data_IF_387046775907
#
_entry.id   IF_387046775907
#
_cell.length_a   1.000
_cell.length_b   1.000
_cell.length_c   1.000
_cell.angle_alpha   90.00
_cell.angle_beta   90.00
_cell.angle_gamma   90.00
#
_symmetry.space_group_name_H-M   'P 1'
#
loop_
_entity.id
_entity.type
_entity.pdbx_description
1 polymer ?
#
# COMPACT_ATOMS: atom_id res chain seq x y z
N UNK A 1 -3.40 -3.25 -38.56
CA UNK A 1 -4.16 -3.87 -37.65
C UNK A 1 -4.62 -3.86 -36.27
N UNK A 2 -5.36 -3.08 -35.65
CA UNK A 2 -5.37 -3.32 -34.16
C UNK A 2 -5.49 -4.76 -33.68
N UNK A 3 -4.99 -4.92 -32.37
CA UNK A 3 -4.46 -6.10 -31.85
C UNK A 3 -5.36 -6.09 -30.30
N UNK A 4 -5.96 -7.08 -30.49
CA UNK A 4 -6.95 -7.04 -28.87
C UNK A 4 -5.88 -8.39 -28.18
N UNK A 5 -5.63 -8.18 -27.18
CA UNK A 5 -5.44 -8.98 -26.11
C UNK A 5 -6.19 -9.64 -24.90
N UNK A 6 -6.76 -10.46 -24.64
CA UNK A 6 -7.28 -10.68 -23.11
C UNK A 6 -6.75 -10.89 -21.98
N UNK A 7 -7.41 -11.49 -21.09
CA UNK A 7 -6.81 -11.87 -19.60
C UNK A 7 -6.10 -12.23 -19.79
N UNK A 8 -5.66 -13.57 -19.76
CA UNK A 8 -4.78 -14.37 -20.02
C UNK A 8 -3.60 -14.21 -20.57
N UNK A 9 -3.54 -13.51 -21.95
CA UNK A 9 -1.99 -13.52 -22.37
C UNK A 9 -1.89 -11.90 -21.68
N UNK A 10 -2.47 -11.14 -20.88
CA UNK A 10 -1.97 -9.94 -19.74
C UNK A 10 -1.46 -10.62 -19.21
N UNK A 11 -2.25 -11.64 -18.56
CA UNK A 11 -1.23 -11.86 -17.34
C UNK A 11 -0.37 -13.21 -17.24
N UNK A 12 -0.04 -13.58 -18.27
CA UNK A 12 1.24 -14.90 -19.00
C UNK A 12 2.12 -13.61 -19.22
N UNK A 13 2.33 -12.40 -19.89
CA UNK A 13 2.98 -11.39 -19.73
C UNK A 13 3.78 -10.82 -18.69
N UNK A 14 2.49 -10.62 -17.45
CA UNK A 14 2.97 -9.53 -16.64
C UNK A 14 3.71 -10.61 -15.57
N UNK A 15 3.86 -12.06 -15.62
CA UNK A 15 4.74 -12.86 -14.82
C UNK A 15 6.26 -12.66 -15.30
N UNK A 16 6.79 -11.97 -16.22
CA UNK A 16 7.91 -11.71 -17.04
C UNK A 16 8.24 -10.20 -17.08
N UNK A 17 7.19 -9.56 -16.78
CA UNK A 17 7.39 -8.35 -16.79
C UNK A 17 7.89 -7.63 -15.36
N UNK A 18 8.34 -6.66 -15.09
CA UNK A 18 8.26 -5.87 -13.58
C UNK A 18 7.98 -4.75 -13.83
N UNK A 19 6.30 -4.50 -13.25
CA UNK A 19 5.78 -3.55 -12.97
C UNK A 19 5.95 -2.84 -12.26
N UNK A 20 6.89 -2.94 -11.19
CA UNK A 20 7.48 -1.47 -10.45
C UNK A 20 8.18 -0.64 -10.44
N UNK A 21 8.92 -1.47 -11.43
CA UNK A 21 10.08 -0.31 -12.61
C UNK A 21 9.47 0.46 -13.48
N UNK A 22 8.47 0.00 -14.12
CA UNK A 22 8.09 0.51 -15.13
C UNK A 22 6.53 1.55 -14.42
N UNK A 23 5.95 1.55 -13.64
CA UNK A 23 5.46 2.15 -13.07
C UNK A 23 6.45 3.35 -11.98
N UNK A 24 7.44 3.27 -11.77
CA UNK A 24 8.59 4.20 -11.25
C UNK A 24 8.93 4.99 -12.14
N UNK A 25 9.15 4.58 -13.32
CA UNK A 25 9.90 5.14 -14.52
C UNK A 25 8.93 6.55 -15.17
N UNK A 26 7.57 5.39 -14.59
CA UNK A 26 6.47 6.73 -14.88
C UNK A 26 6.40 7.98 -13.76
N UNK A 27 6.57 7.58 -12.77
CA UNK A 27 6.78 8.80 -11.86
C UNK A 27 7.14 9.87 -11.80
N UNK A 28 8.93 9.18 -12.72
CA UNK A 28 9.79 9.61 -12.73
C UNK A 28 9.16 11.15 -14.11
N UNK A 29 9.14 10.50 -15.36
CA UNK A 29 8.29 11.03 -16.17
C UNK A 29 7.67 11.96 -15.99
N UNK A 30 6.85 11.71 -15.32
CA UNK A 30 5.74 13.18 -14.47
C UNK A 30 6.12 13.83 -14.15
N UNK A 31 7.15 13.81 -12.70
CA UNK A 31 7.82 14.93 -12.01
C UNK A 31 8.36 15.57 -12.98
N UNK A 32 9.26 15.09 -13.67
CA UNK A 32 10.27 15.91 -14.82
C UNK A 32 8.87 16.79 -15.57
N UNK A 33 7.94 16.96 -15.68
CA UNK A 33 6.75 17.86 -17.01
C UNK A 33 7.23 16.73 -18.25
N UNK A 34 7.54 15.58 -18.48
CA UNK A 34 7.40 14.99 -19.28
C UNK A 34 5.80 14.31 -20.06
N UNK A 35 5.06 13.73 -18.88
CA UNK A 35 3.99 13.20 -18.75
C UNK A 35 2.63 14.94 -19.07
N UNK A 36 2.04 14.45 -19.82
CA UNK A 36 0.84 14.68 -20.04
C UNK A 36 -0.83 14.29 -19.45
N UNK A 37 -1.18 14.81 -18.13
CA UNK A 37 -2.35 13.90 -17.85
C UNK A 37 -3.10 14.91 -17.72
N UNK A 38 -4.34 15.01 -18.38
CA UNK A 38 -5.94 16.11 -18.30
C UNK A 38 -6.36 15.34 -17.36
N UNK A 39 -6.93 16.48 -16.58
CA UNK A 39 -8.36 16.08 -15.49
C UNK A 39 -8.97 14.11 -15.74
N UNK A 40 -9.03 14.23 -14.62
CA UNK A 40 -10.06 12.54 -14.44
C UNK A 40 -11.63 12.74 -15.19
N UNK A 41 -11.79 12.06 -15.97
CA UNK A 41 -13.05 11.65 -16.71
C UNK A 41 -14.16 11.03 -15.81
N UNK A 42 -15.16 11.65 -15.43
CA UNK A 42 -16.19 11.13 -14.12
C UNK A 42 -17.23 10.70 -14.81
N UNK A 43 -17.70 9.53 -14.54
CA UNK A 43 -19.34 9.18 -14.69
C UNK A 43 -19.94 8.69 -13.51
N UNK A 44 -21.07 9.30 -12.64
CA UNK A 44 -21.88 8.72 -11.78
C UNK A 44 -23.07 8.32 -11.86
N UNK A 45 -23.23 7.16 -11.89
CA UNK A 45 -24.56 6.84 -11.99
C UNK A 45 -25.20 6.25 -10.81
N UNK A 46 -26.94 6.71 -11.00
CA UNK A 46 -27.93 7.03 -9.33
C UNK A 46 -28.24 5.16 -9.09
N UNK A 47 -28.53 4.75 -10.33
CA UNK A 47 -29.48 3.68 -10.93
C UNK A 47 -28.84 2.78 -12.16
N UNK A 48 -28.40 0.98 -12.15
CA UNK A 48 -27.86 1.19 -10.72
C UNK A 48 -26.54 1.87 -10.25
N UNK A 49 -26.51 1.63 -8.62
CA UNK A 49 -25.40 2.86 -8.46
C UNK A 49 -23.90 1.99 -8.33
N UNK A 50 -23.06 3.54 -9.16
CA UNK A 50 -21.79 2.86 -10.07
C UNK A 50 -21.20 4.02 -10.31
N UNK A 51 -19.76 3.93 -10.70
CA UNK A 51 -18.63 4.82 -11.12
C UNK A 51 -17.93 4.45 -12.26
N UNK A 52 -17.65 5.51 -13.63
CA UNK A 52 -16.56 4.86 -14.62
C UNK A 52 -15.54 6.35 -14.46
N UNK A 53 -14.66 5.85 -14.59
CA UNK A 53 -13.49 6.83 -14.55
C UNK A 53 -12.41 6.75 -15.96
N UNK A 54 -12.37 7.92 -16.51
CA UNK A 54 -12.06 7.76 -17.70
C UNK A 54 -10.23 8.35 -17.21
N UNK A 55 -9.46 7.57 -17.29
CA UNK A 55 -7.78 8.15 -17.10
C UNK A 55 -7.43 8.08 -18.20
N UNK A 56 -6.47 9.38 -19.01
CA UNK A 56 -6.00 9.11 -20.21
C UNK A 56 -4.74 10.18 -19.92
N UNK A 57 -3.59 10.08 -20.70
CA UNK A 57 -2.44 11.12 -20.96
C UNK A 57 -1.61 10.32 -21.92
N UNK A 58 -0.52 11.24 -22.22
CA UNK A 58 0.71 11.00 -22.85
C UNK A 58 2.28 10.90 -22.09
N UNK A 59 3.55 10.32 -22.72
CA UNK A 59 4.45 11.23 -22.00
C UNK A 59 5.53 11.47 -23.63
N UNK A 60 5.53 12.66 -23.53
CA UNK A 60 6.41 13.80 -24.80
C UNK A 60 7.48 12.90 -25.16
N UNK A 61 7.52 12.88 -26.60
CA UNK A 61 8.79 11.93 -27.67
C UNK A 61 8.14 10.53 -27.34
N UNK A 62 7.38 9.50 -26.43
CA UNK A 62 6.95 8.22 -26.67
C UNK A 62 6.16 8.24 -27.95
N UNK A 63 6.26 6.60 -27.97
CA UNK A 63 5.72 6.08 -29.29
C UNK A 63 4.20 6.19 -29.55
N UNK A 64 3.52 6.57 -28.01
CA UNK A 64 2.06 5.65 -27.84
C UNK A 64 1.90 6.53 -26.59
N UNK A 65 0.15 6.90 -26.66
CA UNK A 65 -0.99 7.38 -25.34
C UNK A 65 -2.15 6.52 -25.35
N UNK A 66 -2.61 6.34 -23.73
CA UNK A 66 -3.18 5.91 -23.55
C UNK A 66 -4.57 6.50 -22.84
N UNK A 67 -5.62 5.68 -23.07
CA UNK A 67 -6.72 5.85 -22.76
C UNK A 67 -7.22 4.67 -21.30
N UNK A 68 -7.65 5.18 -20.09
CA UNK A 68 -8.20 3.97 -19.36
C UNK A 68 -9.41 4.34 -19.26
N UNK A 69 -10.36 3.28 -19.54
CA UNK A 69 -11.95 3.17 -19.14
C UNK A 69 -11.85 2.14 -17.60
N UNK A 70 -11.96 2.82 -16.45
CA UNK A 70 -12.41 1.68 -15.23
C UNK A 70 -13.89 1.89 -14.48
N UNK A 71 -14.25 0.98 -14.60
CA UNK A 71 -15.72 0.75 -13.92
C UNK A 71 -15.88 0.11 -12.67
N UNK A 72 -16.24 0.54 -11.44
CA UNK A 72 -17.02 0.82 -9.97
C UNK A 72 -18.53 0.22 -9.85
N UNK A 73 -18.77 -1.10 -10.06
CA UNK A 73 -20.27 -1.52 -9.66
C UNK A 73 -20.64 -2.08 -8.83
N UNK A 74 -20.27 -1.33 -7.31
CA UNK A 74 -20.07 -2.61 -5.96
C UNK A 74 -21.24 -3.66 -5.75
N UNK A 75 -22.53 -3.50 -6.38
CA UNK A 75 -23.76 -4.67 -6.67
C UNK A 75 -23.23 -5.45 -7.20
N UNK A 76 -22.78 -5.30 -7.91
CA UNK A 76 -22.34 -6.34 -9.01
C UNK A 76 -21.82 -7.85 -8.60
N UNK A 77 -21.18 -8.21 -7.60
CA UNK A 77 -21.61 -9.37 -7.31
C UNK A 77 -22.54 -10.12 -6.53
N UNK A 78 -23.72 -9.32 -6.09
CA UNK A 78 -25.09 -10.01 -5.81
C UNK A 78 -25.49 -10.77 -7.95
N UNK A 79 -25.09 -9.87 -8.19
CA UNK A 79 -25.45 -10.86 -10.03
C UNK A 79 -24.31 -11.61 -10.19
N UNK A 80 -23.32 -12.41 -9.74
CA UNK A 80 -22.37 -13.36 -10.30
C UNK A 80 -20.82 -12.32 -10.79
N UNK A 81 -21.33 -11.05 -10.70
CA UNK A 81 -20.28 -10.46 -11.38
C UNK A 81 -19.02 -9.83 -10.79
N UNK A 82 -17.72 -9.34 -10.87
CA UNK A 82 -17.08 -8.49 -10.46
C UNK A 82 -17.52 -7.09 -9.98
N UNK A 83 -17.43 -6.64 -9.07
CA UNK A 83 -17.57 -5.45 -8.50
C UNK A 83 -16.54 -4.32 -9.39
N UNK A 84 -15.54 -4.61 -9.60
CA UNK A 84 -14.91 -3.78 -10.85
C UNK A 84 -14.54 -4.70 -12.14
N UNK A 85 -14.49 -3.45 -13.03
CA UNK A 85 -13.69 -3.79 -14.31
C UNK A 85 -13.29 -2.97 -15.19
N UNK A 86 -12.50 -3.12 -16.67
CA UNK A 86 -11.81 -2.08 -17.01
C UNK A 86 -11.42 -2.60 -18.50
N UNK A 87 -10.45 -1.40 -18.75
CA UNK A 87 -9.90 -1.82 -20.33
C UNK A 87 -8.91 -0.55 -20.49
N UNK A 88 -7.70 -0.70 -20.82
CA UNK A 88 -6.63 -0.19 -21.48
C UNK A 88 -6.93 -0.27 -23.26
N UNK A 89 -6.68 0.83 -23.48
CA UNK A 89 -6.69 1.50 -25.29
C UNK A 89 -5.05 2.01 -25.41
N UNK A 90 -4.24 1.69 -26.28
CA UNK A 90 -3.35 1.93 -26.57
C UNK A 90 -3.13 2.81 -28.05
N UNK A 91 -2.59 4.05 -28.53
CA UNK A 91 -2.71 4.52 -29.84
C UNK A 91 -1.45 5.20 -29.82
N UNK A 92 -1.02 5.29 -31.20
CA UNK A 92 0.41 5.58 -31.81
C UNK A 92 -0.16 7.16 -31.45
N UNK A 93 0.78 7.89 -30.98
CA UNK A 93 1.31 9.18 -30.81
C UNK A 93 1.20 9.86 -32.20
N UNK A 94 2.01 8.98 -33.07
CA UNK A 94 2.41 9.99 -34.58
C UNK A 94 1.04 9.87 -35.54
N UNK A 95 0.02 8.49 -35.32
CA UNK A 95 -0.50 8.60 -36.61
C UNK A 95 -2.22 8.61 -36.29
N UNK A 96 -2.30 8.56 -34.34
CA UNK A 96 -3.81 8.40 -34.08
C UNK A 96 -4.52 7.07 -33.88
N UNK A 97 -3.83 6.31 -35.11
CA UNK A 97 -4.21 4.72 -34.97
C UNK A 97 -4.70 4.10 -33.77
N UNK A 98 -5.65 3.11 -33.68
CA UNK A 98 -5.36 2.27 -32.36
C UNK A 98 -4.78 1.03 -32.39
N UNK A 99 -3.99 1.21 -31.75
CA UNK A 99 -2.92 0.01 -31.87
C UNK A 99 -2.99 -1.42 -30.90
N UNK A 100 -3.30 -1.11 -30.01
CA UNK A 100 -4.47 -2.21 -29.62
C UNK A 100 -5.53 -1.70 -28.00
N UNK A 101 -6.20 -3.05 -27.76
CA UNK A 101 -6.95 -2.93 -26.22
C UNK A 101 -6.37 -4.41 -25.71
N UNK A 102 -6.60 -3.83 -24.40
CA UNK A 102 -5.82 -4.48 -22.99
C UNK A 102 -7.25 -4.79 -22.67
N UNK A 103 -8.39 -6.07 -22.73
CA UNK A 103 -9.05 -6.50 -22.00
C UNK A 103 -9.03 -6.83 -20.62
N UNK A 104 -8.80 -6.02 -19.76
CA UNK A 104 -7.72 -6.52 -18.49
C UNK A 104 -9.01 -7.01 -17.03
N UNK A 105 -10.24 -6.54 -17.38
CA UNK A 105 -11.20 -6.59 -16.03
C UNK A 105 -10.92 -5.89 -15.03
N UNK A 106 -10.23 -4.95 -15.29
CA UNK A 106 -9.37 -4.18 -13.95
C UNK A 106 -8.45 -4.91 -13.33
N UNK A 107 -7.96 -5.62 -14.24
CA UNK A 107 -6.53 -6.39 -13.70
C UNK A 107 -5.36 -5.50 -13.07
N UNK A 108 -4.66 -5.18 -14.75
CA UNK A 108 -3.85 -3.91 -14.73
C UNK A 108 -3.87 -2.74 -13.84
N UNK A 109 -5.35 -2.61 -13.38
CA UNK A 109 -5.74 -1.27 -12.78
C UNK A 109 -4.90 -1.89 -11.14
N UNK A 110 -4.99 -2.91 -10.49
CA UNK A 110 -4.95 -3.33 -9.43
C UNK A 110 -3.45 -3.73 -9.39
N UNK A 111 -2.55 -4.21 -10.44
CA UNK A 111 -1.21 -4.51 -10.35
C UNK A 111 -0.56 -3.00 -10.29
N UNK A 112 -0.54 -2.05 -11.39
CA UNK A 112 -0.20 -1.08 -11.29
C UNK A 112 -0.45 -0.26 -9.86
N UNK A 113 -1.58 -0.26 -9.19
CA UNK A 113 -1.93 0.60 -7.57
C UNK A 113 -0.85 -0.33 -6.75
N UNK A 114 -0.82 -1.70 -6.69
CA UNK A 114 0.01 -2.75 -5.88
C UNK A 114 1.46 -2.19 -6.15
N UNK A 115 2.11 -1.93 -7.48
CA UNK A 115 3.16 -1.80 -8.19
C UNK A 115 3.57 -0.19 -7.59
N UNK A 116 2.24 0.65 -7.42
CA UNK A 116 2.77 2.28 -7.18
C UNK A 116 2.94 2.60 -5.70
N UNK A 117 2.44 1.20 -4.94
CA UNK A 117 2.34 1.45 -3.29
C UNK A 117 3.97 0.28 -3.27
N UNK A 118 4.51 -0.34 -4.11
CA UNK A 118 5.81 -1.00 -3.55
C UNK A 118 6.81 -0.17 -4.17
N UNK A 119 6.27 1.37 -5.23
CA UNK A 119 7.71 2.08 -5.37
C UNK A 119 7.59 3.45 -4.63
N UNK A 120 6.60 3.26 -3.67
CA UNK A 120 6.09 4.17 -2.38
C UNK A 120 7.05 3.36 -1.39
N UNK A 121 7.09 1.94 -1.24
CA UNK A 121 7.44 1.11 -0.33
C UNK A 121 8.95 1.17 -0.50
N UNK A 122 9.86 1.69 -1.68
CA UNK A 122 10.89 1.99 -2.07
C UNK A 122 11.94 2.74 -1.21
N UNK A 123 10.95 3.60 0.06
CA UNK A 123 11.49 4.67 0.87
C UNK A 123 12.05 3.79 1.94
N UNK A 124 12.77 4.64 2.43
CA UNK A 124 13.63 4.29 3.99
C UNK A 124 12.68 3.89 5.10
N UNK A 125 11.15 4.55 5.16
CA UNK A 125 9.86 5.03 5.93
C UNK A 125 8.90 4.65 4.85
N UNK A 126 7.99 3.33 5.95
CA UNK A 126 6.89 2.34 5.12
C UNK A 126 5.97 2.75 6.60
N UNK A 127 4.71 3.49 6.02
CA UNK A 127 3.70 3.22 7.35
C UNK A 127 2.56 2.74 6.53
N UNK A 128 1.86 1.28 7.40
CA UNK A 128 0.77 1.04 6.93
C UNK A 128 -0.52 1.84 8.45
N UNK A 129 -1.40 1.94 7.46
CA UNK A 129 -2.66 2.42 8.14
C UNK A 129 -3.87 1.75 8.01
N UNK A 130 -4.17 0.65 7.37
CA UNK A 130 -4.96 0.38 6.41
C UNK A 130 -6.45 -0.44 7.47
N UNK A 131 -7.41 -0.68 7.04
CA UNK A 131 -8.08 -1.67 7.75
C UNK A 131 -8.12 -3.11 6.98
N UNK A 132 -6.84 -3.74 5.98
CA UNK A 132 -6.73 -4.43 5.41
C UNK A 132 -6.97 -5.74 6.12
N UNK A 133 -7.20 -7.00 5.51
CA UNK A 133 -7.14 -8.48 5.99
C UNK A 133 -6.31 -9.03 5.10
N UNK A 134 -5.56 -8.53 4.16
CA UNK A 134 -4.80 -9.60 3.17
C UNK A 134 -3.53 -8.75 3.29
N UNK A 135 -2.43 -9.25 3.42
CA UNK A 135 -0.98 -8.44 2.94
C UNK A 135 -1.24 -7.83 2.04
N UNK A 136 -0.64 -6.53 2.29
CA UNK A 136 -0.57 -5.01 1.38
C UNK A 136 1.06 -5.05 0.58
N UNK A 137 1.58 -4.89 1.80
CA UNK A 137 3.74 -5.46 1.63
C UNK A 137 3.71 -6.38 1.67
N UNK A 138 4.81 -7.29 0.38
CA UNK A 138 5.58 -8.29 0.63
C UNK A 138 6.75 -8.16 0.86
N UNK A 139 7.74 -8.71 1.41
CA UNK A 139 8.51 -8.90 1.48
C UNK A 139 10.47 -8.79 0.81
N UNK A 140 9.76 -9.02 -0.76
CA UNK A 140 10.26 -8.69 -1.61
C UNK A 140 10.23 -7.70 -2.34
N UNK A 141 9.47 -6.49 -1.73
CA UNK A 141 9.62 -5.06 -1.96
C UNK A 141 9.84 -4.16 -0.51
N UNK A 142 10.81 -4.95 0.13
CA UNK A 142 11.22 -4.18 1.38
C UNK A 142 12.97 -4.15 1.38
N UNK A 143 13.23 -3.23 0.52
CA UNK A 143 15.04 -2.80 0.41
C UNK A 143 15.70 -2.92 1.82
N UNK A 144 17.06 -3.00 1.99
CA UNK A 144 18.37 -3.41 3.06
C UNK A 144 17.92 -1.35 3.45
N UNK A 145 17.62 -1.56 5.02
CA UNK A 145 17.45 -0.37 5.60
C UNK A 145 16.09 0.46 5.43
N UNK A 146 15.06 -0.64 5.30
CA UNK A 146 13.52 0.09 5.11
C UNK A 146 13.27 0.00 6.60
N UNK A 147 12.63 0.94 7.23
CA UNK A 147 11.81 1.15 8.58
C UNK A 147 10.51 0.91 8.30
N UNK A 148 9.68 -0.05 8.69
CA UNK A 148 7.95 -0.06 8.44
C UNK A 148 7.41 0.27 10.12
N UNK A 149 6.57 1.32 10.50
CA UNK A 149 5.83 1.96 11.20
C UNK A 149 4.11 1.08 10.91
N UNK A 150 3.99 0.10 11.25
CA UNK A 150 2.71 -0.51 11.38
C UNK A 150 1.54 -0.24 12.06
N UNK A 151 0.37 0.47 12.04
CA UNK A 151 -0.68 0.89 12.54
C UNK A 151 -1.74 0.27 12.29
N UNK A 152 -2.18 -0.02 11.50
CA UNK A 152 -3.93 -0.07 10.72
C UNK A 152 -4.56 -1.48 11.37
N UNK A 153 -3.75 -2.59 11.84
CA UNK A 153 -3.74 -3.61 12.10
C UNK A 153 -4.37 -3.86 13.62
N UNK A 154 -5.80 -3.28 14.24
CA UNK A 154 -6.33 -3.47 15.63
C UNK A 154 -6.97 -4.40 16.11
N UNK A 155 -7.14 -5.82 15.01
CA UNK A 155 -8.01 -6.79 15.17
C UNK A 155 -7.20 -7.76 14.88
N UNK A 156 -7.48 -9.45 15.04
CA UNK A 156 -6.64 -10.81 15.14
C UNK A 156 -7.03 -11.18 13.64
N UNK A 157 -8.31 -10.21 12.99
CA UNK A 157 -8.40 -10.63 11.11
C UNK A 157 -7.73 -9.66 10.52
N UNK A 158 -7.07 -8.29 10.71
CA UNK A 158 -5.97 -7.40 9.99
C UNK A 158 -4.68 -7.88 10.02
N UNK A 159 -4.21 -7.96 8.65
CA UNK A 159 -3.23 -8.03 8.35
C UNK A 159 -2.74 -6.75 6.92
N UNK A 160 -1.70 -6.10 7.23
CA UNK A 160 -0.89 -5.46 6.28
C UNK A 160 0.68 -5.87 5.68
N UNK A 161 1.07 -6.77 6.87
CA UNK A 161 2.44 -7.13 6.42
C UNK A 161 2.32 -8.36 5.43
N UNK A 162 2.79 -8.88 4.78
CA UNK A 162 3.59 -10.14 4.67
C UNK A 162 4.08 -10.66 6.20
N UNK A 163 3.60 -11.89 6.54
CA UNK A 163 3.69 -12.37 8.00
C UNK A 163 5.92 -12.61 7.45
N UNK A 164 5.86 -13.09 6.55
CA UNK A 164 7.36 -12.79 6.17
C UNK A 164 8.46 -11.73 6.57
N UNK A 165 7.61 -10.75 6.46
CA UNK A 165 8.46 -9.48 6.79
C UNK A 165 8.91 -10.04 8.06
N UNK A 166 7.86 -9.55 9.41
CA UNK A 166 8.11 -10.21 10.54
C UNK A 166 9.19 -11.09 10.88
N UNK A 167 9.30 -12.31 10.10
CA UNK A 167 10.38 -13.27 11.00
C UNK A 167 11.99 -12.53 10.12
N UNK A 168 11.72 -11.69 8.97
CA UNK A 168 12.91 -11.85 8.27
C UNK A 168 13.54 -10.27 9.36
N UNK A 169 12.78 -9.77 9.77
CA UNK A 169 13.22 -8.33 9.86
C UNK A 169 14.62 -8.23 11.00
N UNK A 170 15.51 -7.29 10.86
CA UNK A 170 16.63 -7.48 12.02
C UNK A 170 16.36 -6.94 13.44
N UNK A 171 14.96 -6.14 13.19
CA UNK A 171 14.74 -5.47 14.64
C UNK A 171 12.96 -5.67 14.62
N UNK A 172 12.91 -5.93 15.50
CA UNK A 172 10.93 -6.07 15.48
C UNK A 172 10.51 -5.61 16.30
N UNK A 173 9.61 -4.37 16.72
CA UNK A 173 9.01 -3.70 18.39
C UNK A 173 7.82 -3.77 18.09
N UNK A 174 7.27 -4.44 19.36
CA UNK A 174 6.20 -3.91 19.76
C UNK A 174 5.82 -2.76 20.60
N UNK A 175 4.33 -1.73 20.57
CA UNK A 175 3.96 -1.22 21.92
C UNK A 175 3.57 -1.99 23.03
N UNK A 176 3.31 -3.32 22.64
CA UNK A 176 2.32 -4.13 23.90
C UNK A 176 3.25 -5.07 23.72
N UNK A 177 4.10 -5.95 23.69
CA UNK A 177 4.16 -7.95 23.21
C UNK A 177 3.31 -8.50 23.69
N UNK A 178 2.66 -8.18 25.04
CA UNK A 178 1.34 -8.67 25.65
C UNK A 178 0.24 -8.67 24.62
N UNK A 179 -0.04 -7.64 23.80
CA UNK A 179 -0.72 -7.63 22.91
C UNK A 179 -0.92 -7.81 21.69
N UNK A 180 0.32 -7.34 21.10
CA UNK A 180 0.94 -7.70 19.59
C UNK A 180 1.06 -9.49 19.48
N UNK A 181 1.11 -10.05 20.59
CA UNK A 181 1.15 -11.66 20.24
C UNK A 181 -0.25 -11.98 20.21
N UNK A 182 -1.35 -11.38 20.36
CA UNK A 182 -2.37 -12.10 20.78
C UNK A 182 -3.40 -11.04 19.18
N UNK A 183 -2.56 -10.37 18.73
CA UNK A 183 -3.52 -9.29 17.49
C UNK A 183 -2.24 -9.08 16.33
N UNK A 184 -2.85 -8.62 15.43
CA UNK A 184 -2.12 -7.63 14.51
C UNK A 184 -1.10 -8.68 13.69
N UNK A 185 -0.03 -8.08 13.02
CA UNK A 185 0.88 -7.99 12.37
C UNK A 185 1.91 -9.50 12.93
N UNK A 186 2.69 -9.41 14.55
CA UNK A 186 2.71 -10.02 14.86
C UNK A 186 2.46 -11.44 15.65
N UNK A 187 1.37 -11.21 15.50
CA UNK A 187 0.08 -12.61 15.49
C UNK A 187 0.42 -13.26 14.69
N UNK A 188 -0.19 -12.73 13.39
CA UNK A 188 0.08 -13.62 12.21
C UNK A 188 1.30 -14.11 11.91
N UNK A 189 2.31 -13.76 12.17
CA UNK A 189 3.64 -14.19 12.00
C UNK A 189 3.88 -15.78 13.12
N UNK A 190 3.38 -15.39 13.89
CA UNK A 190 3.57 -16.15 15.48
C UNK A 190 2.38 -17.65 15.10
N UNK A 191 1.19 -17.26 14.24
CA UNK A 191 0.40 -18.25 13.75
C UNK A 191 0.42 -18.84 13.10
N UNK A 192 2.03 -18.90 11.80
CA UNK A 192 2.33 -19.14 10.91
C UNK A 192 3.86 -19.93 11.47
N UNK A 193 3.80 -19.80 12.80
CA UNK A 193 5.37 -20.48 13.36
C UNK A 193 6.77 -20.06 12.82
N UNK A 194 6.89 -18.42 12.69
CA UNK A 194 8.01 -17.65 11.82
C UNK A 194 8.41 -16.98 12.89
N UNK A 195 7.76 -16.57 14.14
CA UNK A 195 8.66 -15.34 14.79
C UNK A 195 8.67 -16.99 16.16
N UNK A 196 10.27 -16.55 17.06
CA UNK A 196 10.04 -16.85 18.04
C UNK A 196 9.81 -15.11 18.84
N UNK A 197 8.47 -15.41 19.94
CA UNK A 197 8.13 -14.09 20.96
C UNK A 197 9.78 -13.47 21.84
N UNK A 198 10.41 -14.35 22.41
CA UNK A 198 11.40 -13.89 22.64
C UNK A 198 12.62 -13.53 21.96
N UNK A 199 12.22 -12.69 20.79
CA UNK A 199 13.08 -12.23 19.88
C UNK A 199 12.15 -10.69 19.84
N UNK A 200 11.17 -10.40 20.17
CA UNK A 200 10.29 -8.98 19.90
C UNK A 200 11.01 -8.22 21.41
N UNK A 201 10.90 -7.31 21.00
CA UNK A 201 11.53 -5.50 21.11
C UNK A 201 10.43 -4.74 22.44
N UNK A 202 10.17 -4.03 23.52
CA UNK A 202 8.98 -3.59 23.68
C UNK A 202 9.69 -2.28 23.35
N UNK A 203 8.47 -1.46 22.79
CA UNK A 203 9.44 -0.13 22.30
C UNK A 203 9.43 0.88 23.40
N UNK A 204 9.50 0.93 24.40
CA UNK A 204 9.38 1.08 26.03
C UNK A 204 11.00 0.92 25.81
N UNK A 205 11.73 -0.02 26.20
CA UNK A 205 13.10 -0.61 26.35
C UNK A 205 13.92 0.15 25.25
N UNK A 206 13.78 0.56 23.98
CA UNK A 206 13.95 1.21 22.61
C UNK A 206 14.60 2.57 23.45
N UNK A 207 13.38 3.25 23.71
CA UNK A 207 13.74 4.73 24.10
C UNK A 207 14.34 4.86 25.17
N UNK A 208 14.42 4.33 26.51
CA UNK A 208 15.06 4.17 27.65
C UNK A 208 16.39 3.74 27.50
N UNK A 209 16.93 2.81 26.37
CA UNK A 209 18.19 3.03 25.85
C UNK A 209 18.80 1.19 26.27
N UNK A 210 17.61 0.44 27.31
CA UNK A 210 17.93 -0.98 27.96
C UNK A 210 17.98 -1.72 26.77
N UNK A 211 17.48 -1.44 25.28
CA UNK A 211 17.04 -2.42 23.55
C UNK A 211 18.11 -2.00 22.65
N UNK A 212 18.43 -2.61 22.04
CA UNK A 212 18.68 -2.24 20.99
C UNK A 212 18.24 -1.17 19.81
N UNK A 213 18.57 -0.38 18.97
CA UNK A 213 18.27 0.35 18.03
C UNK A 213 18.71 0.57 17.15
N UNK A 214 18.39 0.18 15.34
CA UNK A 214 18.98 0.25 14.54
C UNK A 214 20.89 0.91 14.50
N UNK A 215 21.47 -0.17 14.09
CA UNK A 215 22.93 -0.08 14.28
C UNK A 215 23.64 -0.29 13.09
N UNK A 216 22.79 -0.64 12.01
CA UNK A 216 23.28 -0.11 10.73
C UNK A 216 22.11 0.08 9.86
N UNK A 217 23.29 1.20 8.56
CA UNK A 217 21.91 1.55 7.84
C UNK A 217 20.96 0.50 6.48
N UNK A 218 22.21 -1.16 6.58
CA UNK A 218 21.30 -1.69 6.19
C UNK A 218 20.09 -2.53 6.69
N UNK A 219 19.81 -2.00 8.38
CA UNK A 219 19.16 -3.33 8.77
C UNK A 219 17.79 -2.70 8.63
N UNK A 220 16.99 -3.54 8.19
CA UNK A 220 15.61 -3.67 8.24
C UNK A 220 14.82 -3.55 9.79
N UNK A 221 14.02 -2.85 10.14
CA UNK A 221 13.14 -2.48 11.21
C UNK A 221 11.42 -2.75 11.42
N UNK A 222 10.64 -3.22 11.74
CA UNK A 222 9.36 -3.12 11.80
C UNK A 222 9.02 -2.30 13.47
N UNK A 223 8.08 -1.95 13.56
CA UNK A 223 7.38 -0.89 14.74
C UNK A 223 5.81 -1.51 14.52
N UNK A 224 5.27 -1.92 15.55
CA UNK A 224 4.04 -2.81 15.38
C UNK A 224 3.56 -2.26 16.53
N UNK A 225 2.08 -1.27 16.19
CA UNK A 225 1.58 -0.37 17.39
C UNK A 225 0.07 -0.60 17.63
N UNK A 226 -0.52 -1.23 18.29
CA UNK A 226 -1.32 -1.47 18.94
C UNK A 226 -2.34 -0.39 19.57
N UNK A 227 -1.66 0.69 20.44
CA UNK A 227 -2.16 1.63 20.87
C UNK A 227 -2.50 0.98 22.31
N UNK A 228 -2.19 1.87 23.42
CA UNK A 228 -2.25 0.76 24.80
C UNK A 228 -2.59 2.00 25.62
N UNK A 229 -3.22 1.74 26.84
CA UNK A 229 -3.90 2.81 27.67
C UNK A 229 -2.75 3.63 28.16
N UNK A 230 -2.03 3.33 28.55
CA UNK A 230 -0.62 4.22 28.77
C UNK A 230 -0.79 5.61 27.84
N UNK A 231 -0.58 5.57 26.53
CA UNK A 231 -1.04 6.19 25.74
C UNK A 231 -1.84 7.87 26.20
N UNK A 232 -3.04 7.04 26.52
CA UNK A 232 -4.10 8.04 26.78
C UNK A 232 -4.52 8.00 27.81
N UNK A 233 -3.42 7.90 29.02
CA UNK A 233 -3.63 7.99 30.98
C UNK A 233 -2.56 9.32 30.21
N UNK A 234 -1.11 9.09 29.84
CA UNK A 234 -0.05 10.28 29.71
C UNK A 234 -0.90 11.72 29.02
N UNK A 235 -1.63 11.77 27.73
CA UNK A 235 -1.74 12.63 27.11
C UNK A 235 -3.26 13.26 27.77
N UNK A 236 -4.02 12.72 28.49
CA UNK A 236 -5.21 13.24 29.34
C UNK A 236 -4.51 13.77 30.76
N UNK A 237 -3.69 13.34 31.16
CA UNK A 237 -2.82 14.37 32.50
C UNK A 237 -2.21 15.43 31.86
N UNK A 238 -1.44 14.89 30.42
CA UNK A 238 -0.88 16.32 30.33
C UNK A 238 -1.26 17.66 29.90
N UNK A 239 -2.96 17.15 29.29
CA UNK A 239 -4.07 18.24 29.02
C UNK A 239 -4.50 18.83 30.62
N UNK A 240 -4.90 17.73 31.41
CA UNK A 240 -5.39 18.29 32.75
C UNK A 240 -4.59 18.98 33.37
N UNK A 241 -3.04 18.98 33.46
CA UNK A 241 -2.17 19.72 34.27
C UNK A 241 -2.17 20.98 33.58
N UNK A 242 -1.92 21.11 32.09
CA UNK A 242 -1.69 21.87 31.45
C UNK A 242 -3.05 23.35 31.33
N UNK A 243 -4.05 22.74 31.34
CA UNK A 243 -5.40 23.51 31.33
C UNK A 243 -5.70 23.95 33.38
N UNK A 244 -5.29 23.33 34.23
CA UNK A 244 -4.40 23.67 35.49
C UNK A 244 -3.97 24.45 36.47
N UNK A 245 -3.08 24.55 35.16
CA UNK A 245 -1.99 25.36 35.75
C UNK A 245 -2.19 26.72 35.33
N UNK A 246 -3.14 27.23 35.21
CA UNK A 246 -3.92 28.25 34.34
C UNK A 246 -4.67 29.10 35.65
N UNK A 247 -5.18 28.26 36.66
CA UNK A 247 -6.22 28.23 37.38
C UNK A 247 -5.40 29.13 38.99
N UNK A 248 -4.35 28.87 39.04
CA UNK A 248 -3.63 29.38 40.08
C UNK A 248 -4.00 30.79 40.44
N UNK A 249 -4.88 31.25 39.87
CA UNK A 249 -5.17 33.23 40.11
C UNK A 249 -6.25 34.02 39.29
N UNK A 250 -7.27 33.36 40.43
CA UNK A 250 -8.51 34.27 40.58
C UNK A 250 -8.79 33.77 41.96
#
# INVERSE_FOLDING_TARGET
>A
MTKIYDLQQIQDVLEILDPIEAIASGFVKYSQGMAVVPPVGELIFDDPPGDTHIKYGYIRNDAYYVIKIASGFYDNPKLGLSATNGLMLLFSQRTGELVSILLDEGHLTNIRTAAAGAVAANCNLIITATPSKNPLLQLDQMMPGTHVTAMGADTSEKNELDPMIISNEDIVIADSIAQCVERKEIHQAIKKQLLDPANLIELGNVISGDAPRRTSDDQRTVVDLTGVAVQDIQITKAVFEALTAGDSGT
#
